data_IF_066831741732
#
_entry.id   IF_066831741732
#
_cell.length_a   1.000
_cell.length_b   1.000
_cell.length_c   1.000
_cell.angle_alpha   90.00
_cell.angle_beta   90.00
_cell.angle_gamma   90.00
#
_symmetry.space_group_name_H-M   'P 1'
#
loop_
_entity.id
_entity.type
_entity.pdbx_description
1 polymer ?
#
# COMPACT_ATOMS: atom_id res chain seq x y z
N UNK A 1 21.95 53.06 21.49
CA UNK A 1 21.97 53.79 20.54
C UNK A 1 21.63 52.53 19.18
N UNK A 2 21.00 52.28 17.70
CA UNK A 2 20.84 51.54 16.69
C UNK A 2 22.15 51.00 16.12
N UNK A 3 21.94 49.52 15.70
CA UNK A 3 21.63 49.15 14.84
C UNK A 3 21.42 48.04 14.72
N UNK A 4 19.89 47.89 13.77
CA UNK A 4 18.91 46.56 13.09
C UNK A 4 20.43 45.77 12.20
N UNK A 5 20.30 44.67 12.69
CA UNK A 5 20.62 43.73 11.02
C UNK A 5 19.53 43.32 10.58
N UNK A 6 19.09 43.49 9.37
CA UNK A 6 18.01 42.52 8.64
C UNK A 6 18.55 42.04 7.38
N UNK A 7 17.67 41.01 6.69
CA UNK A 7 18.12 39.94 6.21
C UNK A 7 17.96 39.99 4.47
N UNK A 8 19.32 39.38 4.27
CA UNK A 8 19.55 39.05 2.73
C UNK A 8 18.02 38.27 1.97
N UNK A 9 17.40 38.93 1.24
CA UNK A 9 16.60 38.46 -0.01
C UNK A 9 16.82 38.92 -1.32
N UNK A 10 17.85 38.11 -1.55
CA UNK A 10 18.27 37.65 -2.84
C UNK A 10 16.90 37.53 -4.50
N UNK A 11 16.86 38.34 -4.77
CA UNK A 11 16.01 38.33 -5.95
C UNK A 11 16.38 37.96 -6.98
N UNK A 12 16.06 36.49 -7.89
CA UNK A 12 16.46 36.15 -9.31
C UNK A 12 15.35 36.47 -10.60
N UNK A 13 15.69 37.53 -11.04
CA UNK A 13 15.01 38.20 -11.73
C UNK A 13 15.29 37.42 -13.51
N UNK A 14 13.81 36.53 -13.92
CA UNK A 14 14.04 35.90 -14.92
C UNK A 14 14.61 36.43 -16.21
N UNK A 15 15.45 36.40 -16.74
CA UNK A 15 15.45 36.80 -18.19
C UNK A 15 15.40 35.91 -19.14
N UNK A 16 14.22 36.59 -20.20
CA UNK A 16 13.80 35.79 -21.60
C UNK A 16 15.26 35.77 -22.44
N UNK A 17 15.38 35.14 -23.19
CA UNK A 17 16.09 35.22 -24.44
C UNK A 17 14.82 35.13 -25.66
N UNK A 18 15.17 35.64 -27.03
CA UNK A 18 14.64 35.88 -27.63
C UNK A 18 13.96 34.45 -28.99
N UNK A 19 13.08 34.76 -30.12
CA UNK A 19 12.16 34.47 -31.07
C UNK A 19 13.99 33.80 -32.01
N UNK A 20 13.98 32.82 -32.35
CA UNK A 20 14.46 32.58 -33.69
C UNK A 20 13.42 31.96 -34.31
N UNK A 21 12.73 32.60 -35.84
CA UNK A 21 12.64 31.60 -37.09
C UNK A 21 13.58 30.99 -37.78
N UNK A 22 13.56 29.43 -37.92
CA UNK A 22 14.32 28.44 -38.17
C UNK A 22 13.36 27.39 -39.01
N UNK A 23 13.01 27.37 -40.53
CA UNK A 23 12.88 26.31 -41.27
C UNK A 23 13.52 25.29 -40.70
N UNK A 24 13.16 24.12 -40.21
CA UNK A 24 14.09 22.97 -40.71
C UNK A 24 12.87 21.52 -40.86
N UNK A 25 13.08 21.40 -42.34
CA UNK A 25 12.81 20.23 -42.91
C UNK A 25 12.67 19.11 -41.91
N UNK A 26 11.20 18.09 -43.05
CA UNK A 26 10.58 17.00 -41.49
C UNK A 26 11.86 15.98 -42.20
N UNK A 27 12.48 14.97 -41.16
CA UNK A 27 13.08 13.78 -41.45
C UNK A 27 12.08 12.84 -40.44
N UNK A 28 11.92 12.00 -41.57
CA UNK A 28 11.27 11.36 -41.40
C UNK A 28 11.70 10.15 -40.73
N UNK A 29 11.49 10.31 -39.34
CA UNK A 29 12.29 8.92 -38.65
C UNK A 29 11.33 7.24 -38.88
N UNK A 30 11.52 7.00 -39.86
CA UNK A 30 10.74 5.38 -40.11
C UNK A 30 11.26 4.76 -39.31
N UNK A 31 10.83 4.56 -38.02
CA UNK A 31 10.52 3.10 -36.81
C UNK A 31 10.38 2.01 -38.17
N UNK A 32 11.76 0.89 -38.30
CA UNK A 32 10.95 -0.02 -38.84
C UNK A 32 10.21 -1.16 -37.95
N UNK A 33 9.46 -1.90 -38.71
CA UNK A 33 8.61 -3.02 -37.75
C UNK A 33 9.08 -3.73 -36.78
N UNK A 34 8.62 -3.95 -35.83
CA UNK A 34 9.07 -5.15 -34.32
C UNK A 34 9.36 -6.56 -35.08
N UNK A 35 11.36 -6.75 -35.07
CA UNK A 35 11.28 -7.99 -35.50
C UNK A 35 10.91 -8.90 -34.49
N UNK A 36 10.69 -10.03 -34.97
CA UNK A 36 10.36 -11.23 -34.12
C UNK A 36 11.17 -11.41 -32.82
N UNK A 37 12.27 -10.97 -32.66
CA UNK A 37 13.17 -11.05 -31.68
C UNK A 37 12.97 -10.15 -30.17
N UNK A 38 12.59 -8.70 -30.41
CA UNK A 38 11.46 -8.63 -29.26
C UNK A 38 10.68 -9.04 -28.33
N UNK A 39 9.89 -10.35 -28.93
CA UNK A 39 9.00 -10.95 -28.26
C UNK A 39 9.34 -12.01 -27.58
N UNK A 40 10.62 -12.17 -27.67
CA UNK A 40 11.94 -13.08 -26.46
C UNK A 40 12.36 -12.35 -25.56
N UNK A 41 12.34 -11.06 -25.89
CA UNK A 41 12.98 -10.12 -24.75
C UNK A 41 12.02 -9.81 -23.61
N UNK A 42 11.01 -10.20 -23.70
CA UNK A 42 9.69 -9.99 -22.84
C UNK A 42 8.98 -10.64 -21.63
N UNK A 43 9.43 -12.05 -22.27
CA UNK A 43 9.22 -13.31 -21.72
C UNK A 43 10.56 -13.68 -20.26
N UNK A 44 9.90 -13.22 -18.83
CA UNK A 44 10.70 -13.44 -17.38
C UNK A 44 11.22 -14.77 -16.97
N UNK A 45 10.77 -15.86 -18.21
CA UNK A 45 11.64 -17.44 -18.23
C UNK A 45 12.63 -17.17 -17.80
N UNK A 46 13.36 -16.37 -18.77
CA UNK A 46 14.91 -16.36 -18.67
C UNK A 46 15.78 -15.59 -17.02
N UNK A 47 14.87 -14.95 -16.56
CA UNK A 47 15.13 -13.89 -15.77
C UNK A 47 14.95 -14.89 -14.47
N UNK A 48 13.43 -15.67 -14.13
CA UNK A 48 13.18 -16.74 -13.75
C UNK A 48 14.11 -17.53 -13.56
N UNK A 49 14.35 -18.38 -14.51
CA UNK A 49 15.45 -19.63 -14.52
C UNK A 49 16.96 -18.86 -14.07
N UNK A 50 17.64 -17.71 -14.27
CA UNK A 50 18.54 -17.00 -13.69
C UNK A 50 18.63 -17.07 -11.89
N UNK A 51 17.22 -16.56 -11.47
CA UNK A 51 17.11 -16.46 -9.57
C UNK A 51 16.66 -17.97 -9.41
N UNK A 52 16.23 -19.26 -10.30
CA UNK A 52 15.76 -20.56 -9.62
C UNK A 52 16.90 -21.42 -9.87
N UNK A 53 17.97 -21.29 -10.97
CA UNK A 53 18.53 -22.35 -11.78
C UNK A 53 19.76 -22.65 -10.35
N UNK A 54 19.71 -24.29 -10.28
CA UNK A 54 21.51 -24.53 -9.74
C UNK A 54 22.48 -24.49 -10.95
N UNK A 55 23.58 -24.14 -10.18
CA UNK A 55 24.92 -23.74 -11.06
C UNK A 55 25.46 -24.84 -12.17
N UNK A 56 24.79 -25.58 -12.48
CA UNK A 56 25.35 -26.48 -13.33
C UNK A 56 24.20 -26.62 -14.41
N UNK A 57 22.83 -26.12 -14.66
CA UNK A 57 21.86 -26.04 -15.33
C UNK A 57 21.86 -25.36 -16.71
N UNK A 58 21.38 -25.58 -17.71
CA UNK A 58 21.96 -25.40 -19.09
C UNK A 58 20.31 -24.65 -19.56
N UNK A 59 19.91 -23.09 -19.50
CA UNK A 59 19.21 -22.84 -20.55
C UNK A 59 18.96 -23.55 -21.89
N UNK A 60 17.49 -23.99 -22.35
CA UNK A 60 16.80 -24.78 -23.29
C UNK A 60 15.47 -23.83 -24.03
N UNK A 61 16.10 -23.22 -25.12
CA UNK A 61 14.69 -22.20 -25.82
C UNK A 61 14.04 -22.94 -25.74
N UNK A 62 12.72 -22.58 -25.35
CA UNK A 62 11.41 -23.57 -25.52
C UNK A 62 10.72 -24.12 -24.52
N UNK A 63 11.73 -24.09 -23.14
CA UNK A 63 11.20 -25.27 -21.70
C UNK A 63 10.38 -24.42 -20.93
N UNK A 64 9.83 -23.62 -21.56
CA UNK A 64 8.81 -22.19 -20.61
C UNK A 64 8.01 -23.07 -19.60
N UNK A 65 7.09 -24.15 -19.99
CA UNK A 65 5.59 -24.69 -19.45
C UNK A 65 6.54 -25.56 -18.77
N UNK A 66 5.48 -25.93 -17.52
CA UNK A 66 6.03 -27.10 -16.52
C UNK A 66 6.95 -27.09 -15.51
N UNK A 67 6.48 -26.86 -14.67
CA UNK A 67 7.04 -27.15 -13.47
C UNK A 67 6.44 -26.13 -12.08
N UNK A 68 5.97 -27.14 -11.17
CA UNK A 68 5.51 -26.80 -10.14
C UNK A 68 5.99 -26.62 -8.72
N UNK A 69 6.16 -25.68 -8.06
CA UNK A 69 6.47 -25.50 -6.54
C UNK A 69 7.60 -24.80 -6.26
N UNK A 70 6.61 -23.06 -5.57
CA UNK A 70 7.46 -22.22 -5.07
C UNK A 70 6.79 -21.16 -4.93
N UNK A 71 6.33 -20.46 -3.80
CA UNK A 71 5.84 -19.20 -3.69
C UNK A 71 5.51 -18.19 -4.50
N UNK A 72 3.75 -18.72 -5.18
CA UNK A 72 2.91 -18.45 -6.30
C UNK A 72 3.29 -16.64 -5.99
N UNK A 73 4.32 -15.72 -7.09
CA UNK A 73 4.41 -14.58 -7.67
C UNK A 73 3.01 -14.18 -8.68
N UNK A 74 2.37 -13.96 -8.79
CA UNK A 74 1.31 -13.00 -9.85
C UNK A 74 1.12 -13.62 -10.88
N UNK A 75 1.48 -15.75 -11.17
CA UNK A 75 1.14 -16.34 -12.04
C UNK A 75 -0.22 -16.22 -12.45
N UNK A 76 -0.92 -16.36 -11.45
CA UNK A 76 -2.76 -16.34 -11.68
C UNK A 76 -2.96 -14.75 -11.98
N UNK A 77 -2.12 -13.66 -11.76
CA UNK A 77 -2.90 -12.56 -12.93
C UNK A 77 -2.60 -12.71 -14.32
N UNK A 78 -1.80 -13.47 -14.97
CA UNK A 78 -1.33 -13.46 -16.35
C UNK A 78 -2.68 -14.81 -17.36
N UNK A 79 -2.45 -15.40 -16.42
CA UNK A 79 -3.38 -16.91 -17.27
C UNK A 79 -4.99 -16.23 -17.53
N UNK A 80 -5.73 -15.69 -16.41
CA UNK A 80 -7.02 -15.34 -16.78
C UNK A 80 -7.31 -13.99 -18.01
N UNK A 81 -5.40 -13.66 -18.58
CA UNK A 81 -6.13 -12.56 -19.79
C UNK A 81 -5.79 -12.97 -20.66
N UNK A 82 -6.18 -14.58 -21.42
CA UNK A 82 -6.40 -14.98 -22.53
C UNK A 82 -8.05 -15.19 -22.89
N UNK A 83 -8.96 -14.15 -22.74
CA UNK A 83 -10.48 -13.65 -22.90
C UNK A 83 -9.98 -12.22 -23.33
N UNK A 84 -8.92 -11.70 -23.33
CA UNK A 84 -8.54 -10.58 -24.18
C UNK A 84 -9.48 -9.20 -23.22
N UNK A 85 -9.86 -10.05 -22.08
CA UNK A 85 -10.09 -8.64 -20.99
C UNK A 85 -8.74 -8.47 -20.28
N UNK A 86 -8.53 -7.17 -19.81
CA UNK A 86 -7.27 -6.57 -18.58
C UNK A 86 -8.04 -6.69 -17.50
N UNK A 87 -6.71 -6.43 -16.39
CA UNK A 87 -6.75 -6.70 -15.10
C UNK A 87 -6.50 -5.67 -14.41
N UNK A 88 -6.94 -5.05 -13.76
CA UNK A 88 -6.34 -4.29 -12.46
C UNK A 88 -5.84 -5.16 -10.78
N UNK A 89 -4.88 -5.04 -10.36
CA UNK A 89 -4.41 -5.55 -9.26
C UNK A 89 -3.76 -4.59 -8.62
N UNK A 90 -4.09 -4.88 -7.02
CA UNK A 90 -3.65 -4.14 -6.01
C UNK A 90 -2.50 -4.36 -5.85
N UNK A 91 -1.19 -3.66 -5.55
CA UNK A 91 -0.28 -4.27 -4.95
C UNK A 91 0.21 -3.52 -3.30
N UNK A 92 1.02 -3.84 -2.91
CA UNK A 92 1.62 -4.45 -1.75
C UNK A 92 1.86 -2.52 -0.99
N UNK A 93 2.52 -1.76 -2.28
CA UNK A 93 2.97 -0.44 -2.13
C UNK A 93 1.62 0.94 -2.28
N UNK A 94 0.06 0.88 -2.49
CA UNK A 94 -0.74 1.11 -2.62
C UNK A 94 -0.70 1.71 -4.12
N UNK A 95 0.03 0.91 -4.77
CA UNK A 95 -0.16 1.21 -6.16
C UNK A 95 -1.06 0.11 -6.92
N UNK A 96 -1.47 0.95 -8.14
CA UNK A 96 -2.53 -0.31 -9.02
C UNK A 96 -1.53 -0.73 -10.32
N UNK A 97 -1.36 -2.05 -10.35
CA UNK A 97 -0.91 -2.51 -11.59
C UNK A 97 -1.90 -2.61 -12.78
N UNK A 98 -2.00 -2.11 -13.82
CA UNK A 98 -3.29 -1.99 -14.44
C UNK A 98 -2.46 -3.06 -15.81
N UNK A 99 -3.48 -4.49 -16.38
CA UNK A 99 -2.58 -4.57 -17.31
C UNK A 99 -3.50 -4.81 -18.19
N UNK A 100 -3.08 -4.73 -19.49
CA UNK A 100 -4.30 -4.70 -20.53
C UNK A 100 -3.04 -5.24 -22.29
N UNK A 101 -4.44 -5.66 -23.18
CA UNK A 101 -4.00 -6.43 -24.05
C UNK A 101 -4.05 -5.75 -25.59
N UNK A 102 -3.00 -4.15 -25.21
CA UNK A 102 -2.85 -3.52 -26.20
C UNK A 102 -2.78 -4.20 -27.85
N UNK A 103 -1.38 -4.72 -27.83
CA UNK A 103 -0.86 -5.35 -29.10
C UNK A 103 -1.74 -6.36 -29.27
N UNK A 104 -2.81 -7.04 -29.34
CA UNK A 104 -4.32 -7.29 -30.01
C UNK A 104 -4.80 -6.99 -30.71
N UNK A 105 -4.62 -5.76 -30.74
CA UNK A 105 -6.08 -4.75 -31.49
C UNK A 105 -5.08 -4.11 -32.50
N UNK A 106 -3.99 -3.69 -32.41
CA UNK A 106 -3.01 -2.94 -33.63
C UNK A 106 -2.72 -3.97 -34.58
N UNK A 107 -3.17 -5.22 -34.58
CA UNK A 107 -3.10 -6.27 -35.52
C UNK A 107 -4.54 -7.10 -36.12
N UNK A 108 -5.79 -6.14 -35.67
CA UNK A 108 -7.36 -6.55 -36.12
C UNK A 108 -7.54 -5.92 -37.47
N UNK A 109 -6.27 -4.37 -37.60
CA UNK A 109 -6.77 -3.50 -38.51
C UNK A 109 -5.68 -3.97 -40.00
N UNK A 110 -5.02 -4.83 -39.64
CA UNK A 110 -3.81 -5.18 -41.10
C UNK A 110 -4.47 -6.28 -41.72
N UNK A 111 -4.90 -6.14 -43.34
CA UNK A 111 -5.29 -7.67 -43.74
C UNK A 111 -4.80 -8.56 -43.65
N UNK A 112 -5.36 -9.62 -43.22
CA UNK A 112 -4.92 -11.14 -43.33
C UNK A 112 -3.95 -11.05 -44.46
N UNK A 113 -2.36 -11.65 -44.37
CA UNK A 113 -1.16 -11.59 -44.94
C UNK A 113 -0.81 -13.04 -44.02
N UNK A 114 -1.27 -13.98 -44.13
CA UNK A 114 -0.37 -15.33 -44.59
C UNK A 114 -0.13 -15.77 -42.69
N UNK A 115 -0.59 -16.24 -41.90
CA UNK A 115 -0.38 -17.30 -41.11
C UNK A 115 1.12 -17.30 -40.23
N UNK A 116 1.21 -17.03 -39.13
CA UNK A 116 1.46 -17.63 -38.32
C UNK A 116 0.83 -17.02 -37.06
N UNK A 117 0.26 -18.61 -36.28
CA UNK A 117 -0.34 -18.52 -34.83
C UNK A 117 0.63 -18.93 -34.19
N UNK A 118 1.02 -17.98 -32.77
CA UNK A 118 1.59 -18.98 -31.84
C UNK A 118 1.37 -17.93 -31.05
N UNK A 119 1.94 -16.59 -31.15
CA UNK A 119 2.42 -15.90 -30.45
C UNK A 119 1.78 -14.21 -30.01
N UNK A 120 1.05 -14.78 -29.13
CA UNK A 120 -0.08 -13.42 -28.15
C UNK A 120 1.14 -12.37 -27.74
N UNK A 121 0.59 -11.12 -28.41
CA UNK A 121 1.48 -9.96 -28.20
C UNK A 121 1.80 -9.72 -27.08
N UNK A 122 3.31 -9.63 -26.06
CA UNK A 122 2.98 -9.27 -24.67
C UNK A 122 1.74 -8.27 -23.98
N UNK A 123 0.93 -8.34 -23.26
CA UNK A 123 0.31 -7.24 -22.55
C UNK A 123 0.87 -6.26 -21.91
N UNK A 124 0.64 -4.96 -22.01
CA UNK A 124 1.28 -3.94 -21.65
C UNK A 124 0.92 -3.76 -19.95
N UNK A 125 1.69 -3.54 -19.50
CA UNK A 125 1.76 -3.08 -17.68
C UNK A 125 1.60 -1.99 -17.33
N UNK A 126 0.95 -1.18 -16.81
CA UNK A 126 0.92 0.28 -16.31
C UNK A 126 1.07 0.54 -14.19
N UNK A 127 1.90 1.00 -13.81
CA UNK A 127 2.00 1.74 -11.85
C UNK A 127 1.22 2.48 -12.22
N UNK A 128 -0.22 2.85 -11.01
CA UNK A 128 -0.58 4.06 -11.55
C UNK A 128 -0.78 4.12 -9.59
N UNK A 129 -1.33 5.12 -9.56
CA UNK A 129 -1.59 5.94 -8.27
C UNK A 129 -3.23 6.35 -7.93
N UNK A 130 -3.24 6.14 -7.24
CA UNK A 130 -5.18 6.12 -6.64
C UNK A 130 -5.35 8.31 -6.84
N UNK A 131 -4.75 8.82 -6.52
CA UNK A 131 -4.94 10.25 -6.93
C UNK A 131 -4.53 10.64 -8.29
N UNK A 132 -4.07 9.69 -9.51
CA UNK A 132 -3.56 10.61 -9.93
C UNK A 132 -5.47 10.71 -11.14
N UNK A 133 -5.34 11.47 -12.01
CA UNK A 133 -6.72 11.80 -12.78
C UNK A 133 -6.33 11.09 -14.09
N UNK A 134 -7.71 10.16 -14.33
CA UNK A 134 -8.08 9.58 -15.61
C UNK A 134 -7.08 10.17 -16.84
N UNK A 135 -7.33 11.51 -16.74
CA UNK A 135 -6.58 12.24 -18.15
C UNK A 135 -5.49 11.52 -18.28
N UNK A 136 -4.48 11.53 -17.07
CA UNK A 136 -3.15 10.85 -16.82
C UNK A 136 -3.03 9.30 -17.64
N UNK A 137 -3.94 8.80 -16.69
CA UNK A 137 -3.75 6.98 -17.49
C UNK A 137 -4.38 6.95 -18.99
N UNK A 138 -4.77 8.30 -19.73
CA UNK A 138 -5.51 8.33 -20.51
C UNK A 138 -4.05 8.44 -21.78
N UNK A 139 -3.52 9.33 -20.95
CA UNK A 139 -2.03 10.17 -21.89
C UNK A 139 -1.01 8.76 -22.05
N UNK A 140 -1.16 7.98 -20.38
CA UNK A 140 -0.31 6.76 -20.72
C UNK A 140 -0.54 5.72 -21.84
N UNK A 141 -1.56 5.46 -21.56
CA UNK A 141 -1.91 4.37 -22.77
C UNK A 141 -2.17 4.74 -24.09
N UNK A 142 -2.44 6.11 -24.76
CA UNK A 142 -2.23 7.08 -25.58
C UNK A 142 -0.62 6.62 -26.26
N UNK A 143 0.26 6.99 -25.07
CA UNK A 143 1.87 7.06 -25.55
C UNK A 143 2.44 5.49 -25.93
N UNK A 144 1.56 4.64 -25.45
CA UNK A 144 1.65 3.02 -26.00
C UNK A 144 1.31 2.41 -27.15
N UNK A 145 -0.13 3.68 -27.38
CA UNK A 145 -0.39 2.78 -28.90
C UNK A 145 -0.21 3.97 -30.09
N UNK A 146 0.15 3.18 -31.23
CA UNK A 146 1.21 3.78 -32.42
C UNK A 146 0.16 5.19 -33.17
N UNK A 147 1.14 5.36 -34.03
CA UNK A 147 0.55 7.28 -33.67
C UNK A 147 -0.75 8.09 -34.73
N UNK A 148 -1.66 6.90 -34.84
CA UNK A 148 -2.94 8.04 -34.51
C UNK A 148 -3.34 8.12 -33.24
N UNK A 149 -4.11 9.15 -33.31
CA UNK A 149 -4.35 10.00 -32.15
C UNK A 149 -5.69 9.65 -31.45
N UNK A 150 -5.89 8.34 -30.94
CA UNK A 150 -7.55 7.56 -30.82
C UNK A 150 -8.09 8.50 -29.70
N UNK A 151 -9.15 8.76 -29.61
CA UNK A 151 -9.70 9.44 -28.12
C UNK A 151 -10.11 8.15 -26.74
N UNK A 152 -9.72 8.07 -25.55
CA UNK A 152 -9.89 7.21 -25.13
C UNK A 152 -11.06 7.47 -23.84
N UNK A 153 -12.01 6.92 -23.60
CA UNK A 153 -13.37 7.41 -22.70
C UNK A 153 -13.28 5.89 -21.79
N UNK A 154 -13.20 6.40 -20.38
CA UNK A 154 -13.70 5.12 -19.07
C UNK A 154 -14.74 5.15 -18.91
N UNK A 155 -15.57 4.26 -19.06
CA UNK A 155 -17.34 3.81 -19.06
C UNK A 155 -16.91 3.25 -17.52
N UNK A 156 -17.99 3.50 -16.43
CA UNK A 156 -18.61 2.17 -15.69
C UNK A 156 -20.00 1.56 -15.86
N UNK A 157 -20.75 0.01 -15.65
CA UNK A 157 -21.81 0.35 -16.06
C UNK A 157 -22.76 0.34 -15.11
N UNK A 158 -24.18 0.61 -15.34
CA UNK A 158 -24.57 1.71 -14.23
C UNK A 158 -25.39 0.09 -13.65
N UNK A 159 -25.76 0.29 -12.23
CA UNK A 159 -26.34 -0.96 -11.98
C UNK A 159 -27.62 -1.31 -12.10
N UNK A 160 -28.42 -0.90 -12.46
CA UNK A 160 -30.08 -0.61 -13.07
C UNK A 160 -29.96 -1.43 -14.69
N UNK A 161 -29.07 -0.89 -15.51
CA UNK A 161 -29.63 -1.34 -16.51
C UNK A 161 -28.61 -0.76 -17.88
N UNK A 162 -28.86 -1.95 -18.60
CA UNK A 162 -27.78 -1.64 -20.34
C UNK A 162 -26.99 -0.41 -20.72
N UNK A 163 -27.08 0.99 -19.71
CA UNK A 163 -26.52 1.66 -19.57
C UNK A 163 -24.97 2.01 -19.33
N UNK A 164 -24.02 2.50 -20.22
CA UNK A 164 -22.52 2.88 -19.68
C UNK A 164 -22.67 3.95 -19.36
N UNK A 165 -22.09 4.86 -18.44
CA UNK A 165 -21.92 6.30 -18.27
C UNK A 165 -20.74 6.42 -18.16
N UNK A 166 -19.83 7.66 -19.25
CA UNK A 166 -18.69 7.69 -19.43
C UNK A 166 -18.32 8.61 -18.10
N UNK A 167 -17.02 8.37 -17.71
CA UNK A 167 -16.72 9.54 -16.64
C UNK A 167 -15.44 10.87 -16.99
N UNK A 168 -15.64 11.43 -16.17
CA UNK A 168 -14.97 12.69 -15.80
C UNK A 168 -13.49 12.57 -16.83
N UNK A 169 -12.40 13.00 -17.29
CA UNK A 169 -11.33 12.85 -17.32
C UNK A 169 -10.30 13.42 -16.23
N UNK A 170 -10.90 14.58 -15.36
CA UNK A 170 -10.32 14.75 -14.26
C UNK A 170 -10.67 13.72 -12.96
N UNK A 171 -11.75 12.89 -13.06
CA UNK A 171 -11.57 12.46 -11.77
C UNK A 171 -10.66 11.40 -11.57
N UNK A 172 -10.65 11.34 -10.37
CA UNK A 172 -8.83 10.77 -10.15
C UNK A 172 -9.28 9.06 -9.95
N UNK A 173 -8.38 8.23 -10.06
CA UNK A 173 -8.26 7.01 -10.39
C UNK A 173 -9.04 6.28 -9.23
N UNK A 174 -8.63 6.44 -7.68
CA UNK A 174 -9.45 6.05 -6.79
C UNK A 174 -10.55 5.82 -6.40
N UNK A 175 -11.68 7.20 -6.91
CA UNK A 175 -12.71 7.48 -6.91
C UNK A 175 -13.16 6.58 -8.24
N UNK A 176 -12.75 6.97 -8.98
CA UNK A 176 -13.34 5.76 -10.18
C UNK A 176 -13.06 4.17 -9.99
N UNK A 177 -12.21 3.66 -9.38
CA UNK A 177 -12.15 2.44 -9.19
C UNK A 177 -12.68 1.99 -7.96
N UNK A 178 -13.72 2.75 -7.09
CA UNK A 178 -13.70 2.22 -6.06
C UNK A 178 -15.32 2.41 -6.70
N UNK A 179 -15.93 2.85 -7.46
CA UNK A 179 -17.33 2.79 -7.78
C UNK A 179 -17.27 1.65 -8.64
N UNK A 180 -16.41 1.27 -9.91
CA UNK A 180 -16.39 0.65 -10.11
C UNK A 180 -16.32 -0.80 -9.89
N UNK A 181 -15.73 -1.00 -8.69
CA UNK A 181 -15.23 -1.96 -7.67
C UNK A 181 -16.47 -2.78 -6.86
N UNK A 182 -18.29 -2.20 -7.39
CA UNK A 182 -19.27 -1.98 -7.28
C UNK A 182 -19.72 -3.24 -7.92
N UNK A 183 -19.51 -2.98 -9.22
CA UNK A 183 -19.88 -3.97 -10.87
C UNK A 183 -18.83 -5.03 -10.91
N UNK A 184 -17.90 -4.77 -10.48
CA UNK A 184 -16.42 -5.82 -10.70
C UNK A 184 -15.52 -5.14 -12.20
N UNK A 185 -16.49 -4.32 -12.51
CA UNK A 185 -16.03 -4.43 -14.25
C UNK A 185 -15.95 -2.93 -14.50
N UNK A 186 -15.25 -2.55 -15.40
CA UNK A 186 -15.41 -1.23 -16.28
C UNK A 186 -14.69 -1.67 -17.30
N UNK A 187 -14.90 -0.50 -18.16
CA UNK A 187 -14.74 -0.41 -19.86
C UNK A 187 -13.96 0.64 -20.07
N UNK A 188 -12.82 0.60 -20.86
CA UNK A 188 -11.71 1.46 -21.55
C UNK A 188 -12.42 1.34 -23.25
N UNK A 189 -12.88 2.56 -23.73
CA UNK A 189 -13.21 2.57 -24.75
C UNK A 189 -12.06 3.17 -26.17
N UNK A 190 -11.89 2.67 -26.80
CA UNK A 190 -10.40 3.55 -27.58
C UNK A 190 -11.17 3.59 -29.05
N UNK A 191 -12.02 4.96 -29.73
CA UNK A 191 -12.13 5.40 -30.66
C UNK A 191 -11.16 5.73 -31.67
N UNK A 192 -11.29 5.23 -33.03
CA UNK A 192 -10.08 6.22 -33.92
C UNK A 192 -11.13 6.84 -34.29
N UNK A 193 -10.54 8.47 -34.41
CA UNK A 193 -11.17 9.25 -35.15
C UNK A 193 -10.14 9.57 -36.57
N UNK A 194 -10.84 9.40 -37.78
CA UNK A 194 -9.81 9.78 -38.81
C UNK A 194 -10.72 10.82 -39.31
N UNK A 195 -9.04 12.03 -38.59
CA UNK A 195 -9.25 13.02 -38.91
C UNK A 195 -10.55 14.18 -38.61
N UNK A 196 -10.90 14.21 -38.48
CA UNK A 196 -12.02 15.80 -38.37
C UNK A 196 -11.53 16.88 -37.61
N UNK A 197 -11.21 17.82 -38.81
CA UNK A 197 -10.48 19.05 -38.28
C UNK A 197 -11.87 19.74 -37.93
N UNK A 198 -11.61 20.27 -36.69
CA UNK A 198 -12.09 21.46 -36.66
C UNK A 198 -13.69 22.39 -37.52
N UNK A 199 -14.95 21.95 -37.00
CA UNK A 199 -15.72 22.31 -37.72
C UNK A 199 -17.23 22.42 -36.95
N UNK A 200 -17.25 23.40 -36.46
CA UNK A 200 -19.09 23.54 -35.63
C UNK A 200 -19.73 22.23 -36.03
N UNK A 201 -20.51 21.34 -35.64
CA UNK A 201 -22.27 21.58 -35.58
C UNK A 201 -23.02 20.41 -34.44
N UNK A 202 -23.42 21.37 -34.12
CA UNK A 202 -24.49 20.69 -33.29
C UNK A 202 -25.76 19.82 -33.89
N UNK A 203 -26.31 18.58 -33.50
CA UNK A 203 -26.86 17.64 -33.86
C UNK A 203 -27.43 16.30 -32.69
N UNK A 204 -28.73 16.01 -32.38
CA UNK A 204 -28.99 15.05 -31.90
C UNK A 204 -29.23 14.14 -32.42
N UNK A 205 -29.57 12.71 -31.68
CA UNK A 205 -29.97 12.00 -32.11
C UNK A 205 -29.75 10.70 -33.37
N UNK A 206 -29.84 9.30 -32.95
CA UNK A 206 -29.90 7.71 -32.87
C UNK A 206 -29.42 7.92 -34.81
N UNK A 207 -29.20 6.70 -34.98
CA UNK A 207 -28.45 6.24 -36.15
C UNK A 207 -27.18 5.87 -36.38
N UNK A 208 -26.45 4.59 -36.12
CA UNK A 208 -25.86 3.50 -36.51
C UNK A 208 -24.58 4.57 -37.85
N UNK A 209 -23.17 4.82 -37.09
CA UNK A 209 -22.14 4.81 -37.53
C UNK A 209 -21.03 3.65 -37.57
N UNK A 210 -20.64 3.42 -38.33
CA UNK A 210 -20.10 1.95 -37.97
C UNK A 210 -18.35 2.76 -38.23
N UNK A 211 -17.67 3.59 -36.88
CA UNK A 211 -16.62 3.73 -36.60
C UNK A 211 -15.99 2.86 -35.72
N UNK A 212 -15.02 1.84 -35.76
CA UNK A 212 -14.32 0.69 -35.07
C UNK A 212 -14.52 1.21 -34.06
N UNK A 213 -14.94 1.23 -33.13
CA UNK A 213 -15.03 1.99 -31.42
C UNK A 213 -14.21 0.25 -30.64
N UNK A 214 -12.83 0.26 -30.31
CA UNK A 214 -12.89 -0.98 -29.47
C UNK A 214 -12.75 -0.61 -28.25
N UNK A 215 -13.62 -1.33 -27.33
CA UNK A 215 -13.86 -1.31 -26.35
C UNK A 215 -13.08 -2.71 -25.95
N UNK A 216 -12.39 -2.32 -24.40
CA UNK A 216 -11.88 -2.95 -23.39
C UNK A 216 -12.37 -3.25 -21.89
N UNK A 217 -12.96 -4.54 -21.64
CA UNK A 217 -12.98 -4.80 -20.64
C UNK A 217 -11.87 -4.99 -19.24
N UNK A 218 -12.45 -4.58 -18.27
CA UNK A 218 -10.88 -4.57 -17.59
C UNK A 218 -11.78 -4.79 -16.13
N UNK A 219 -11.63 -5.89 -15.99
CA UNK A 219 -11.84 -6.37 -13.56
C UNK A 219 -11.26 -5.40 -13.18
N UNK A 220 -12.04 -5.03 -11.90
CA UNK A 220 -11.49 -4.59 -10.70
C UNK A 220 -11.42 -5.37 -9.44
N UNK A 221 -10.38 -5.48 -8.82
CA UNK A 221 -9.92 -6.20 -7.47
C UNK A 221 -10.99 -5.86 -6.53
N UNK A 222 -11.64 -7.25 -6.12
CA UNK A 222 -12.69 -7.04 -5.05
C UNK A 222 -11.78 -6.03 -3.63
N UNK A 223 -13.03 -5.57 -2.87
CA UNK A 223 -12.48 -4.84 -1.57
C UNK A 223 -11.84 -6.23 -0.93
N UNK A 224 -12.17 -7.38 -0.76
CA UNK A 224 -10.85 -8.52 -0.49
C UNK A 224 -9.78 -8.54 -0.59
N UNK A 225 -9.15 -8.55 -1.66
CA UNK A 225 -7.96 -8.41 -2.74
C UNK A 225 -7.53 -7.36 -2.25
N UNK A 226 -7.74 -6.04 -2.40
CA UNK A 226 -7.24 -5.14 -2.11
C UNK A 226 -6.79 -4.97 -0.99
N UNK A 227 -6.73 -5.51 0.34
CA UNK A 227 -6.76 -5.59 1.55
C UNK A 227 -6.09 -6.83 1.77
N UNK A 228 -6.03 -7.76 1.40
CA UNK A 228 -4.93 -8.60 0.91
C UNK A 228 -4.23 -8.62 2.30
N UNK A 229 -2.87 -7.91 1.82
CA UNK A 229 -1.65 -7.67 2.39
C UNK A 229 -1.67 -6.92 3.22
N UNK A 230 -2.74 -6.18 3.90
CA UNK A 230 -3.07 -5.30 4.92
C UNK A 230 -3.67 -6.31 6.02
N UNK A 231 -4.41 -7.47 5.85
CA UNK A 231 -5.24 -8.36 6.84
C UNK A 231 -3.78 -9.10 7.20
N UNK A 232 -2.99 -10.01 5.79
CA UNK A 232 -1.90 -10.67 6.21
C UNK A 232 -1.05 -9.87 7.56
N UNK A 233 -0.38 -8.57 7.47
CA UNK A 233 0.36 -8.21 8.19
C UNK A 233 -0.04 -8.10 9.29
N UNK A 234 -1.65 -7.79 9.30
CA UNK A 234 -2.38 -7.50 10.57
C UNK A 234 -2.29 -9.12 11.73
N UNK A 235 -2.72 -9.72 11.01
CA UNK A 235 -2.68 -11.34 11.23
C UNK A 235 -1.28 -11.39 12.08
N UNK A 236 0.28 -11.06 11.65
CA UNK A 236 1.14 -11.47 11.86
C UNK A 236 1.57 -10.41 12.96
N UNK A 237 1.19 -9.27 12.76
CA UNK A 237 1.28 -8.10 14.34
C UNK A 237 0.46 -8.64 15.52
N UNK A 238 -0.77 -9.16 15.29
CA UNK A 238 -1.97 -9.57 16.41
C UNK A 238 -0.97 -10.83 17.01
N UNK A 239 0.10 -11.54 15.86
CA UNK A 239 -0.31 -13.02 16.90
C UNK A 239 1.30 -12.74 17.75
N UNK A 240 1.89 -11.62 17.06
CA UNK A 240 3.41 -11.31 17.77
C UNK A 240 2.72 -10.23 19.14
N UNK A 241 1.74 -9.91 19.25
CA UNK A 241 1.06 -8.77 20.25
C UNK A 241 0.73 -9.74 21.42
N UNK A 242 -0.09 -10.84 20.90
CA UNK A 242 -0.88 -12.09 21.79
C UNK A 242 0.16 -13.11 22.24
N UNK A 243 1.30 -12.91 21.57
CA UNK A 243 2.51 -13.89 22.25
C UNK A 243 3.20 -12.93 23.20
N UNK A 244 3.56 -11.19 22.91
CA UNK A 244 4.34 -10.66 24.57
C UNK A 244 2.93 -10.61 25.41
N UNK A 245 1.85 -10.01 25.21
CA UNK A 245 1.00 -10.39 26.29
C UNK A 245 0.91 -11.66 26.90
N UNK A 246 0.99 -12.46 26.46
CA UNK A 246 1.01 -14.30 27.21
C UNK A 246 2.39 -13.39 28.40
N UNK A 247 3.50 -13.38 27.84
CA UNK A 247 4.39 -13.24 28.30
C UNK A 247 4.28 -12.28 29.58
N UNK A 248 3.55 -10.99 29.07
CA UNK A 248 3.85 -9.99 29.95
C UNK A 248 2.72 -10.53 31.24
N UNK A 249 1.76 -11.13 31.08
CA UNK A 249 0.52 -11.82 32.42
C UNK A 249 1.44 -12.66 32.71
N UNK A 250 2.16 -13.73 32.70
CA UNK A 250 3.19 -14.06 33.06
C UNK A 250 4.20 -13.64 34.35
N UNK A 251 4.64 -12.68 33.89
CA UNK A 251 5.80 -11.87 34.41
C UNK A 251 4.88 -11.18 35.62
N UNK A 252 3.49 -10.57 35.39
CA UNK A 252 2.82 -9.72 36.27
C UNK A 252 1.98 -10.81 37.31
N UNK A 253 1.69 -12.22 37.04
CA UNK A 253 1.57 -13.28 37.72
C UNK A 253 2.31 -13.34 38.92
N UNK A 254 3.69 -13.60 38.41
CA UNK A 254 4.83 -13.76 39.61
C UNK A 254 5.21 -12.13 40.35
N UNK A 255 5.11 -11.15 39.76
CA UNK A 255 5.34 -10.43 40.26
C UNK A 255 4.19 -10.10 41.71
N UNK A 256 2.81 -10.52 41.24
CA UNK A 256 1.54 -10.75 42.22
C UNK A 256 2.02 -11.42 43.67
N UNK A 257 2.23 -12.51 43.00
CA UNK A 257 3.07 -13.72 43.96
C UNK A 257 4.14 -12.78 44.52
N UNK A 258 5.00 -11.74 44.36
CA UNK A 258 6.17 -10.85 45.17
C UNK A 258 5.32 -9.94 46.32
N UNK A 259 4.49 -9.29 45.60
CA UNK A 259 3.58 -8.30 46.54
C UNK A 259 2.77 -9.31 47.72
N UNK A 260 1.78 -10.21 47.13
CA UNK A 260 0.91 -10.92 48.33
C UNK A 260 2.06 -11.50 49.20
N UNK A 261 3.12 -12.06 49.18
CA UNK A 261 3.99 -12.54 50.12
C UNK A 261 4.38 -11.68 51.00
N UNK A 262 4.81 -10.26 50.67
CA UNK A 262 5.04 -9.03 51.49
C UNK A 262 4.10 -8.41 51.88
N UNK A 263 3.04 -8.31 51.59
CA UNK A 263 1.88 -7.74 52.55
C UNK A 263 1.24 -9.02 53.15
N UNK A 264 1.26 -10.40 53.09
CA UNK A 264 1.03 -11.03 54.36
C UNK A 264 1.94 -11.06 55.01
N UNK A 265 2.93 -10.88 55.51
CA UNK A 265 4.26 -10.99 55.74
C UNK A 265 4.05 -9.31 56.91
N UNK A 266 3.73 -8.42 56.25
CA UNK A 266 3.69 -6.87 56.59
C UNK A 266 2.85 -7.05 57.91
N UNK A 267 1.04 -8.06 57.03
CA UNK A 267 0.45 -7.96 58.32
C UNK A 267 0.58 -8.86 59.48
N UNK A 268 0.94 -10.35 59.37
CA UNK A 268 1.36 -11.46 60.31
C UNK A 268 2.53 -10.20 61.30
N UNK A 269 3.35 -9.56 61.28
CA UNK A 269 4.19 -8.78 61.42
C UNK A 269 3.46 -7.59 62.99
N UNK A 270 2.67 -6.85 61.80
CA UNK A 270 1.75 -5.94 62.61
C UNK A 270 0.96 -6.85 63.57
N UNK A 271 0.30 -7.82 63.14
CA UNK A 271 -0.78 -8.69 64.33
C UNK A 271 0.24 -9.51 65.88
N UNK A 272 1.95 -9.76 65.37
CA UNK A 272 2.52 -10.05 66.30
C UNK A 272 2.89 -8.62 67.19
N UNK A 273 3.44 -7.77 66.80
CA UNK A 273 3.47 -6.26 67.09
C UNK A 273 2.39 -6.02 68.24
N UNK A 274 0.82 -5.96 67.36
CA UNK A 274 -0.34 -5.45 68.36
C UNK A 274 -0.27 -6.27 69.60
N UNK A 275 -0.39 -7.86 69.52
CA UNK A 275 -0.19 -8.69 70.81
C UNK A 275 1.33 -8.54 71.42
N UNK A 276 2.15 -8.31 71.01
CA UNK A 276 3.45 -7.96 71.92
C UNK A 276 2.84 -6.67 73.08
N UNK A 277 2.81 -5.48 72.28
CA UNK A 277 1.95 -4.65 73.17
C UNK A 277 1.29 -4.82 74.26
N UNK A 278 -0.07 -5.64 73.68
CA UNK A 278 -1.37 -5.88 74.55
C UNK A 278 -1.07 -7.11 75.64
N UNK A 279 0.57 -7.87 75.24
CA UNK A 279 0.61 -8.81 76.12
C UNK A 279 1.88 -8.02 77.78
N UNK A 280 2.37 -6.88 77.39
CA UNK A 280 3.06 -6.37 77.83
C UNK A 280 2.76 -5.51 78.91
N UNK A 281 1.31 -4.47 78.53
CA UNK A 281 0.65 -3.38 78.94
C UNK A 281 -0.30 -4.04 80.18
N UNK A 282 -1.11 -5.29 79.57
CA UNK A 282 -1.72 -5.97 80.77
C UNK A 282 -1.42 -6.90 81.67
N UNK A 283 -0.33 -7.93 81.30
CA UNK A 283 0.69 -8.65 81.89
C UNK A 283 2.02 -7.97 83.30
N UNK A 284 2.62 -7.39 82.56
CA UNK A 284 3.82 -7.18 82.47
C UNK A 284 4.52 -5.84 83.41
N UNK A 285 4.10 -4.52 82.90
CA UNK A 285 4.78 -3.42 83.13
C UNK A 285 3.87 -2.33 82.86
N UNK A 286 2.62 -2.37 82.87
CA UNK A 286 1.90 -1.36 82.98
C UNK A 286 1.88 -0.20 81.82
N UNK A 287 0.89 0.37 82.13
CA UNK A 287 0.74 1.95 80.91
C UNK A 287 1.99 2.78 80.97
N UNK A 288 2.28 3.03 81.81
CA UNK A 288 3.15 4.75 82.37
C UNK A 288 4.73 4.10 81.49
N UNK A 289 5.24 2.64 81.29
CA UNK A 289 6.30 2.29 80.78
C UNK A 289 5.97 2.06 79.42
N UNK A 290 4.80 1.74 78.78
CA UNK A 290 4.52 0.85 77.63
C UNK A 290 3.87 2.49 76.43
N UNK A 291 3.43 3.51 77.17
CA UNK A 291 3.07 4.95 76.43
C UNK A 291 4.97 5.46 75.66
N UNK A 292 5.51 5.67 76.19
CA UNK A 292 7.09 6.43 75.42
C UNK A 292 6.93 5.35 74.03
N UNK A 293 7.50 3.37 74.83
CA UNK A 293 7.47 2.93 73.48
C UNK A 293 7.22 2.70 72.85
N UNK A 294 5.29 2.71 72.37
CA UNK A 294 4.58 2.71 71.22
C UNK A 294 5.10 4.47 70.54
N UNK A 295 5.16 5.22 71.22
CA UNK A 295 5.60 6.44 70.31
C UNK A 295 6.64 6.40 69.54
N UNK A 296 7.83 5.76 70.25
CA UNK A 296 8.90 6.03 69.56
C UNK A 296 8.81 4.95 68.22
N UNK A 297 8.59 3.81 68.15
CA UNK A 297 8.14 2.67 67.45
C UNK A 297 7.31 3.08 66.71
N UNK A 298 5.76 3.59 66.96
CA UNK A 298 5.23 4.69 65.65
C UNK A 298 5.97 5.38 64.59
N UNK A 299 6.77 6.24 65.18
CA UNK A 299 7.56 7.76 64.96
C UNK A 299 8.70 6.47 63.76
N UNK A 300 9.95 5.79 64.28
CA UNK A 300 10.48 5.09 63.64
C UNK A 300 10.21 3.88 62.32
N UNK A 301 8.46 3.19 62.48
CA UNK A 301 7.55 2.72 61.56
C UNK A 301 7.30 4.11 60.30
N UNK A 302 7.03 5.05 60.82
CA UNK A 302 6.69 6.13 59.80
C UNK A 302 8.39 6.66 58.91
N UNK A 303 9.36 7.04 59.79
CA UNK A 303 10.83 6.97 58.90
C UNK A 303 11.11 6.20 57.99
N UNK A 304 10.88 4.65 58.40
CA UNK A 304 11.51 3.71 57.54
C UNK A 304 10.36 3.81 55.92
N UNK A 305 8.94 3.60 56.20
CA UNK A 305 7.95 4.42 55.45
C UNK A 305 8.49 5.08 54.09
N UNK A 306 8.94 5.98 54.58
CA UNK A 306 9.68 7.43 53.97
C UNK A 306 10.88 6.82 53.24
N UNK A 307 11.28 6.00 54.18
CA UNK A 307 13.22 5.50 53.57
C UNK A 307 12.80 4.65 52.22
N UNK A 308 11.86 3.41 52.29
CA UNK A 308 11.18 3.01 51.65
C UNK A 308 10.70 3.75 50.18
N UNK A 309 9.66 4.42 50.48
CA UNK A 309 9.43 5.23 49.46
C UNK A 309 10.54 6.52 48.58
N UNK A 310 11.19 7.21 49.21
CA UNK A 310 12.34 7.97 48.41
C UNK A 310 13.01 7.22 47.44
N UNK A 311 13.62 6.25 47.37
CA UNK A 311 14.47 5.77 46.25
C UNK A 311 13.53 4.52 45.57
N UNK A 312 12.01 4.79 46.01
CA UNK A 312 11.23 4.09 44.77
C UNK A 312 11.12 5.20 44.12
N UNK A 313 10.62 6.44 44.48
CA UNK A 313 10.76 7.62 43.99
C UNK A 313 11.26 8.11 43.08
N UNK A 314 12.75 8.22 43.03
CA UNK A 314 14.01 8.66 42.20
C UNK A 314 14.00 7.40 41.08
N UNK A 315 13.85 5.92 41.44
CA UNK A 315 13.87 4.96 40.28
C UNK A 315 13.19 4.70 39.37
N UNK A 316 11.38 5.72 39.69
CA UNK A 316 10.38 5.65 38.90
C UNK A 316 10.46 6.99 37.97
N UNK A 317 10.95 7.69 38.77
CA UNK A 317 11.23 9.12 38.11
C UNK A 317 12.35 9.72 37.16
N UNK A 318 13.17 8.81 36.40
CA UNK A 318 14.14 9.03 35.19
C UNK A 318 13.43 9.47 34.13
N UNK A 319 12.32 9.84 33.65
CA UNK A 319 11.43 9.96 32.57
C UNK A 319 11.71 11.47 32.30
N UNK A 320 11.37 12.43 33.05
CA UNK A 320 11.15 13.56 33.53
C UNK A 320 11.71 14.49 33.00
N UNK A 321 12.99 14.40 32.18
CA UNK A 321 14.26 15.79 32.15
C UNK A 321 15.52 15.72 30.93
N UNK A 322 14.71 15.23 29.69
CA UNK A 322 15.11 14.83 28.31
C UNK A 322 14.32 15.89 27.63
N UNK A 323 14.01 17.15 27.72
CA UNK A 323 13.22 18.10 26.54
C UNK A 323 14.07 19.35 26.73
#
# INVERSE_FOLDING_TARGET
MVLKLAPLFCRFTWHCPPRLNGYQSLLLFKRPLTTAQETENTNASHSRFLAEASPQSRWKEGAGEVGKGGMEPTGEDFDTLTEGKGKLSPTSSHLFKLILPLGLFTSRNEPKSVANASKIPPPTVFLLHPSQPLSHVSRLILASLSPAEPSISFRSPSHRGDRHFQWSSSTDLGDFIRDAAQTHEFEICISNSPGAVSGFQQKSSSGEHDGAETIIQVEVPTFADRTRFLRRRLDVVTREMDEMNKLKHQCDAEARRGARRVAVGGFGLLVVYWGAVARLTFWDYGWDIMEPITYLSGLSTVILGYLWSVPLFCVVSPIGNDM
#
